data_IF_359769796960
#
_entry.id   IF_359769796960
#
_cell.length_a   1.000
_cell.length_b   1.000
_cell.length_c   1.000
_cell.angle_alpha   90.00
_cell.angle_beta   90.00
_cell.angle_gamma   90.00
#
_symmetry.space_group_name_H-M   'P 1'
#
loop_
_entity.id
_entity.type
_entity.pdbx_description
1 polymer ?
#
# COMPACT_ATOMS: atom_id res chain seq x y z
N UNK A 1 7.08 -20.88 -17.94
CA UNK A 1 5.22 -19.70 -17.56
C UNK A 1 6.17 -18.71 -16.19
N UNK A 2 6.05 -17.66 -16.43
CA UNK A 2 6.82 -16.62 -15.95
C UNK A 2 5.88 -16.54 -14.88
N UNK A 3 6.38 -16.58 -13.52
CA UNK A 3 6.14 -16.61 -12.03
C UNK A 3 5.88 -15.06 -11.74
N UNK A 4 6.04 -13.99 -12.62
CA UNK A 4 6.71 -12.42 -12.50
C UNK A 4 5.49 -11.47 -12.81
N UNK A 5 3.63 -11.78 -12.84
CA UNK A 5 2.91 -11.62 -13.04
C UNK A 5 2.06 -11.21 -11.53
N UNK A 6 2.23 -10.37 -11.15
CA UNK A 6 1.80 -9.89 -9.95
C UNK A 6 0.65 -9.87 -9.80
N UNK A 7 -0.47 -10.90 -8.58
CA UNK A 7 -1.80 -10.75 -8.64
C UNK A 7 -2.39 -10.51 -7.04
N UNK A 8 -3.59 -10.09 -6.83
CA UNK A 8 -4.17 -9.85 -5.55
C UNK A 8 -3.74 -10.36 -4.43
N UNK A 9 -3.59 -11.53 -4.53
CA UNK A 9 -2.80 -12.44 -3.61
C UNK A 9 -1.77 -11.96 -2.90
N UNK A 10 -0.66 -12.06 -4.17
CA UNK A 10 0.68 -11.51 -3.49
C UNK A 10 0.53 -10.01 -3.29
N UNK A 11 0.07 -9.35 -3.70
CA UNK A 11 -0.10 -7.81 -3.33
C UNK A 11 -0.75 -7.86 -1.81
N UNK A 12 -1.44 -8.20 -1.51
CA UNK A 12 -2.21 -9.21 -0.54
C UNK A 12 -1.17 -9.42 0.81
N UNK A 13 -0.35 -10.34 0.28
CA UNK A 13 1.04 -11.17 0.87
C UNK A 13 1.85 -9.85 1.36
N UNK A 14 2.01 -9.25 0.51
CA UNK A 14 3.23 -8.10 0.71
C UNK A 14 2.99 -6.52 1.66
N UNK A 15 1.55 -6.81 1.39
CA UNK A 15 1.01 -5.55 2.14
C UNK A 15 1.08 -6.39 3.94
N UNK A 16 0.80 -7.39 4.17
CA UNK A 16 0.79 -8.04 5.42
C UNK A 16 1.96 -8.17 6.37
N UNK A 17 2.80 -8.46 4.95
CA UNK A 17 4.37 -8.94 5.20
C UNK A 17 5.09 -7.73 5.78
N UNK A 18 5.19 -6.75 5.33
CA UNK A 18 5.75 -5.85 5.48
C UNK A 18 4.96 -4.31 6.36
N UNK A 19 3.73 -4.13 6.57
CA UNK A 19 3.15 -3.79 7.36
C UNK A 19 2.42 -3.75 8.69
N UNK A 20 2.00 -5.35 9.11
CA UNK A 20 2.06 -6.13 9.94
C UNK A 20 -0.24 -5.41 10.08
N UNK A 21 -0.38 -5.13 9.10
CA UNK A 21 -1.96 -4.42 8.77
C UNK A 21 -2.50 -5.82 9.46
N UNK A 22 -3.71 -5.52 10.03
CA UNK A 22 -5.05 -6.42 10.42
C UNK A 22 -6.21 -5.15 9.69
N UNK A 23 -6.95 -6.48 9.36
CA UNK A 23 -8.28 -5.62 8.77
C UNK A 23 -7.89 -5.13 7.08
N UNK A 24 -8.09 -5.82 6.57
CA UNK A 24 -8.07 -5.49 5.08
C UNK A 24 -9.96 -5.77 4.70
N UNK A 25 -10.12 -4.56 3.73
CA UNK A 25 -11.26 -4.20 3.23
C UNK A 25 -11.48 -4.88 1.72
N UNK A 26 -11.87 -5.99 1.80
CA UNK A 26 -11.58 -6.38 0.04
C UNK A 26 -13.14 -6.37 -0.42
N UNK A 27 -12.70 -5.29 -2.03
CA UNK A 27 -13.19 -5.26 -2.90
C UNK A 27 -13.60 -6.36 -3.61
N UNK A 28 -14.36 -6.26 -4.97
CA UNK A 28 -14.60 -7.00 -6.23
C UNK A 28 -12.80 -6.42 -6.96
N UNK A 29 -12.52 -5.11 -7.19
CA UNK A 29 -11.77 -4.79 -8.41
C UNK A 29 -10.54 -4.47 -7.60
N UNK A 30 -10.07 -4.74 -6.20
CA UNK A 30 -8.94 -4.23 -5.52
C UNK A 30 -9.78 -4.28 -3.58
N UNK A 31 -8.52 -3.71 -2.78
CA UNK A 31 -8.89 -3.71 -1.79
C UNK A 31 -8.21 -2.67 -0.94
N UNK A 32 -8.51 -2.40 0.53
CA UNK A 32 -7.93 -1.45 1.08
C UNK A 32 -7.58 -1.74 2.67
N UNK A 33 -6.52 -0.81 3.16
CA UNK A 33 -5.95 -1.03 4.19
C UNK A 33 -6.04 0.12 5.38
N UNK A 34 -5.59 0.17 6.56
CA UNK A 34 -4.92 1.10 7.36
C UNK A 34 -3.58 1.19 7.18
N UNK A 35 -3.07 2.36 7.16
CA UNK A 35 -1.92 2.39 7.55
C UNK A 35 -1.71 3.35 9.25
N UNK A 36 -0.62 2.75 10.22
CA UNK A 36 -0.48 3.73 10.99
C UNK A 36 -1.88 4.44 12.02
N UNK A 37 -2.99 3.77 11.92
CA UNK A 37 -4.42 3.77 12.15
C UNK A 37 -4.78 4.95 11.77
N UNK A 38 -4.40 5.91 10.90
CA UNK A 38 -5.02 6.93 10.70
C UNK A 38 -4.97 6.88 9.06
N UNK A 39 -4.07 6.57 7.78
CA UNK A 39 -4.48 6.30 6.65
C UNK A 39 -4.91 5.51 6.24
N UNK A 40 -5.96 5.41 5.37
CA UNK A 40 -6.67 4.51 4.51
C UNK A 40 -5.55 4.87 3.12
N UNK A 41 -5.22 3.31 2.65
CA UNK A 41 -4.91 3.22 1.29
C UNK A 41 -5.74 2.34 0.70
N UNK A 42 -5.48 2.96 -0.71
CA UNK A 42 -6.55 2.00 -1.48
C UNK A 42 -5.69 1.23 -2.25
N UNK A 43 -5.45 -0.04 -2.64
CA UNK A 43 -4.90 -0.60 -3.91
C UNK A 43 -6.06 -1.14 -4.67
N UNK A 44 -5.94 -1.01 -6.30
CA UNK A 44 -7.34 -1.24 -7.10
C UNK A 44 -6.08 -1.93 -8.32
N UNK A 45 -6.98 -3.16 -8.64
CA UNK A 45 -6.73 -3.66 -10.06
C UNK A 45 -6.71 -2.42 -11.55
N UNK A 46 -5.73 -2.71 -12.23
CA UNK A 46 -6.29 -1.44 -13.12
C UNK A 46 -5.99 -2.70 -14.08
N UNK A 47 -7.41 -2.38 -14.98
CA UNK A 47 -7.76 -3.41 -16.11
C UNK A 47 -7.52 -2.70 -17.43
N UNK A 48 -6.28 -1.69 -17.72
CA UNK A 48 -6.13 -1.05 -18.84
C UNK A 48 -5.42 -2.43 -19.73
N UNK A 49 -6.85 -3.51 -20.50
CA UNK A 49 -6.59 -4.81 -20.96
C UNK A 49 -5.66 -6.34 -20.51
N UNK A 50 -5.15 -6.28 -20.20
CA UNK A 50 -4.04 -6.90 -19.94
C UNK A 50 -4.19 -8.25 -18.44
N UNK A 51 -5.17 -6.77 -17.65
CA UNK A 51 -5.06 -8.01 -15.74
C UNK A 51 -3.91 -8.24 -15.31
N UNK A 52 -2.99 -7.38 -14.35
CA UNK A 52 -1.82 -7.42 -13.25
C UNK A 52 -1.14 -6.64 -13.85
N UNK A 53 -1.82 -5.19 -14.03
CA UNK A 53 -1.74 -3.79 -13.05
C UNK A 53 -2.21 -3.22 -11.62
N UNK A 54 -1.27 -2.83 -10.91
CA UNK A 54 -2.05 -2.24 -9.87
C UNK A 54 -1.56 -0.65 -9.34
N UNK A 55 -2.40 -0.24 -9.00
CA UNK A 55 -2.59 1.24 -8.74
C UNK A 55 -2.54 1.67 -6.99
N UNK A 56 -2.07 2.04 -6.69
CA UNK A 56 -2.46 2.72 -5.28
C UNK A 56 -3.02 4.04 -4.75
N UNK A 57 -3.73 4.80 -4.18
CA UNK A 57 -3.86 5.95 -3.42
C UNK A 57 -3.98 5.90 -2.23
N UNK A 58 -3.79 7.22 -1.47
CA UNK A 58 -3.91 7.71 0.20
C UNK A 58 -5.32 7.85 0.03
N UNK A 59 -6.19 7.74 0.75
CA UNK A 59 -7.26 8.63 0.80
C UNK A 59 -7.11 9.74 2.05
N UNK A 60 -7.65 10.89 1.64
CA UNK A 60 -6.79 12.09 2.68
C UNK A 60 -8.63 12.87 2.59
N UNK A 61 -9.08 12.93 3.78
CA UNK A 61 -10.53 12.99 4.21
C UNK A 61 -11.59 12.51 3.94
N UNK A 62 -12.46 12.85 3.23
CA UNK A 62 -13.95 12.27 2.99
C UNK A 62 -13.85 11.42 1.26
N UNK A 63 -13.26 12.71 1.13
CA UNK A 63 -13.92 12.23 -0.73
C UNK A 63 -12.47 12.68 -1.39
N UNK A 64 -11.08 12.55 -0.99
CA UNK A 64 -10.12 12.38 -1.79
C UNK A 64 -9.15 11.29 -2.19
N UNK A 65 -8.32 10.87 -3.15
CA UNK A 65 -7.61 10.14 -3.12
C UNK A 65 -6.65 10.95 -3.65
N UNK A 66 -5.02 10.68 -3.51
CA UNK A 66 -4.36 11.26 -4.25
C UNK A 66 -3.64 10.19 -4.32
N UNK A 67 -3.24 9.88 -5.96
CA UNK A 67 -2.07 8.87 -6.18
C UNK A 67 -1.06 9.45 -6.90
N UNK A 68 -0.61 10.34 -6.41
CA UNK A 68 0.55 10.82 -6.55
C UNK A 68 1.12 11.61 -5.35
N UNK A 69 2.20 11.15 -4.54
CA UNK A 69 3.16 11.17 -3.68
C UNK A 69 4.54 11.69 -3.83
N UNK A 70 4.80 12.86 -3.41
CA UNK A 70 6.35 12.95 -3.58
C UNK A 70 6.60 13.71 -4.56
N UNK A 71 5.96 13.42 -5.71
CA UNK A 71 5.87 13.29 -7.04
C UNK A 71 6.14 12.30 -7.65
N UNK A 72 5.83 11.67 -7.30
CA UNK A 72 5.42 10.03 -7.83
C UNK A 72 4.27 9.47 -8.02
N UNK A 73 4.12 9.30 -9.17
CA UNK A 73 2.87 8.56 -9.57
C UNK A 73 2.71 6.87 -8.91
N UNK A 74 1.98 6.96 -8.08
CA UNK A 74 1.50 5.40 -7.54
C UNK A 74 0.91 4.58 -8.75
N UNK A 75 0.48 4.91 -9.56
CA UNK A 75 -0.27 4.14 -10.92
C UNK A 75 0.89 2.92 -11.23
N UNK A 76 -0.08 1.68 -11.63
CA UNK A 76 0.47 0.80 -12.83
C UNK A 76 1.70 0.09 -12.41
N UNK A 77 1.86 -0.64 -11.05
CA UNK A 77 2.96 -1.52 -10.28
C UNK A 77 2.10 -2.69 -11.28
N UNK A 78 3.17 -3.58 -11.79
CA UNK A 78 3.40 -5.11 -12.57
C UNK A 78 4.30 -5.99 -12.15
N UNK A 79 5.16 -5.65 -11.33
CA UNK A 79 5.96 -6.27 -10.37
C UNK A 79 6.44 -6.09 -8.83
N UNK A 80 6.52 -7.58 -8.08
CA UNK A 80 6.61 -7.75 -7.00
C UNK A 80 7.45 -6.14 -6.35
N UNK A 81 8.54 -5.73 -7.27
CA UNK A 81 9.49 -4.51 -6.87
C UNK A 81 9.13 -3.51 -6.88
N UNK A 82 7.85 -2.95 -8.31
CA UNK A 82 7.12 -1.67 -8.56
C UNK A 82 6.39 -1.65 -7.25
N UNK A 83 5.40 -2.71 -7.17
CA UNK A 83 4.79 -2.61 -5.57
C UNK A 83 5.57 -2.92 -4.38
N UNK A 84 6.67 -2.64 -4.08
CA UNK A 84 7.22 -2.72 -3.00
C UNK A 84 7.47 -1.33 -3.09
N UNK A 85 8.12 -0.52 -4.10
CA UNK A 85 8.49 1.05 -4.31
C UNK A 85 7.52 1.43 -4.03
N UNK A 86 6.42 1.27 -4.31
CA UNK A 86 5.03 2.06 -4.40
C UNK A 86 4.81 2.20 -2.77
N UNK A 87 4.55 1.37 -2.09
CA UNK A 87 4.52 1.33 -0.95
C UNK A 87 5.66 2.00 0.27
N UNK A 88 6.53 1.81 -0.53
CA UNK A 88 7.84 2.81 0.31
C UNK A 88 7.46 3.79 0.09
N UNK A 89 6.47 4.65 -0.83
CA UNK A 89 6.80 5.79 -1.37
C UNK A 89 5.73 6.15 -0.54
N UNK A 90 4.51 5.64 -0.17
CA UNK A 90 3.40 6.00 0.84
C UNK A 90 3.95 5.78 2.45
N UNK A 91 4.29 4.79 2.61
CA UNK A 91 5.08 4.76 3.80
C UNK A 91 5.68 5.79 4.28
N UNK A 92 7.10 6.22 3.53
CA UNK A 92 7.60 7.78 3.66
C UNK A 92 6.86 9.14 3.63
N UNK A 93 5.45 8.84 2.95
CA UNK A 93 4.65 9.89 3.20
C UNK A 93 3.94 9.83 4.23
N UNK A 94 3.73 8.98 4.84
CA UNK A 94 2.96 8.61 5.91
C UNK A 94 3.88 9.23 7.00
N UNK A 95 5.31 8.71 6.92
CA UNK A 95 5.76 8.69 7.96
C UNK A 95 5.98 10.37 8.07
N UNK A 96 6.51 11.36 7.44
CA UNK A 96 6.86 12.91 7.02
C UNK A 96 5.31 13.26 7.58
N UNK A 97 4.08 12.67 8.42
CA UNK A 97 2.96 13.36 9.03
C UNK A 97 2.82 13.36 10.18
N UNK A 98 3.84 11.60 10.50
CA UNK A 98 3.21 11.73 12.17
C UNK A 98 4.52 12.41 12.66
N UNK A 99 4.39 12.21 14.53
CA UNK A 99 5.11 12.56 15.57
C UNK A 99 5.91 11.74 16.10
N UNK A 100 7.31 11.88 16.07
CA UNK A 100 8.26 10.94 16.11
C UNK A 100 8.34 9.43 17.26
N UNK A 101 7.68 10.58 18.70
CA UNK A 101 7.29 9.34 19.87
C UNK A 101 6.37 8.29 18.76
N UNK A 102 5.16 8.56 17.71
CA UNK A 102 4.93 7.69 17.68
C UNK A 102 5.26 6.64 16.70
N UNK A 103 6.10 7.31 15.92
CA UNK A 103 6.72 6.45 14.90
C UNK A 103 7.61 5.22 15.63
N UNK A 104 8.54 5.71 16.99
CA UNK A 104 8.93 5.00 17.81
C UNK A 104 8.62 3.81 18.03
N UNK A 105 7.42 4.14 18.72
CA UNK A 105 6.31 3.00 19.41
C UNK A 105 5.64 2.30 18.16
N UNK A 106 5.49 2.77 16.74
CA UNK A 106 4.84 1.40 16.34
C UNK A 106 6.09 1.07 15.83
N UNK A 107 7.39 1.25 15.46
CA UNK A 107 8.19 0.66 15.01
C UNK A 107 8.81 -0.53 16.01
N UNK A 108 9.11 -0.42 17.11
CA UNK A 108 9.18 -1.14 17.87
C UNK A 108 7.84 -2.38 18.23
N UNK A 109 6.74 -1.73 17.87
CA UNK A 109 5.78 -3.13 18.08
C UNK A 109 5.87 -3.65 16.74
N UNK A 110 6.63 -3.52 15.56
CA UNK A 110 6.26 -4.05 14.73
C UNK A 110 7.84 -5.26 14.88
N UNK A 111 8.79 -4.91 15.05
CA UNK A 111 10.38 -5.10 15.38
C UNK A 111 9.32 -6.48 16.33
N UNK A 112 8.59 -6.59 17.64
CA UNK A 112 8.30 -7.64 17.94
C UNK A 112 7.30 -8.67 17.10
N UNK A 113 7.03 -8.28 16.29
CA UNK A 113 6.01 -9.16 15.21
C UNK A 113 6.65 -10.05 14.46
N UNK A 114 7.86 -9.75 14.07
CA UNK A 114 8.32 -10.37 13.10
C UNK A 114 9.83 -11.38 13.41
#
# INVERSE_FOLDING_TARGET
>A
MTDDQITRRKVVGIVRERFGVGGLLLGDDGFQFTLYDAFVVRAQADDYGAGGNWGFAVHIGADVWQGTLLGERLTLARTRDEVLDRLAIIDRWCRLRLGGAYLTARDEQLGHQR
#
